data_IF_563542030318
#
_entry.id   IF_563542030318
#
_cell.length_a   1.000
_cell.length_b   1.000
_cell.length_c   1.000
_cell.angle_alpha   90.00
_cell.angle_beta   90.00
_cell.angle_gamma   90.00
#
_symmetry.space_group_name_H-M   'P 1'
#
loop_
_entity.id
_entity.type
_entity.pdbx_description
1 polymer ?
#
# COMPACT_ATOMS: atom_id res chain seq x y z
N UNK A 1 -32.95 -14.50 -14.23
CA UNK A 1 -32.30 -15.35 -14.81
C UNK A 1 -30.66 -15.30 -15.70
N UNK A 2 -30.70 -14.12 -16.17
CA UNK A 2 -29.78 -13.72 -16.76
C UNK A 2 -28.51 -13.86 -15.59
N UNK A 3 -28.46 -12.76 -14.85
CA UNK A 3 -27.81 -12.29 -14.05
C UNK A 3 -27.01 -13.58 -13.04
N UNK A 4 -27.96 -14.82 -12.43
CA UNK A 4 -28.07 -15.85 -12.12
C UNK A 4 -26.82 -17.08 -12.53
N UNK A 5 -26.76 -16.53 -13.95
CA UNK A 5 -26.15 -17.91 -14.72
C UNK A 5 -25.05 -17.32 -15.73
N UNK A 6 -24.75 -15.91 -15.40
CA UNK A 6 -24.02 -15.27 -16.39
C UNK A 6 -22.39 -15.84 -15.58
N UNK A 7 -21.28 -15.65 -16.31
CA UNK A 7 -19.96 -16.14 -15.54
C UNK A 7 -19.24 -15.11 -14.93
N UNK A 8 -18.27 -15.28 -13.82
CA UNK A 8 -18.00 -14.24 -12.81
C UNK A 8 -17.51 -12.94 -13.62
N UNK A 9 -16.74 -13.34 -14.30
CA UNK A 9 -15.58 -12.47 -14.95
C UNK A 9 -16.66 -10.94 -15.79
N UNK A 10 -18.03 -11.31 -16.06
CA UNK A 10 -18.83 -10.24 -16.06
C UNK A 10 -19.67 -9.59 -14.98
N UNK A 11 -18.67 -9.79 -13.74
CA UNK A 11 -18.92 -8.46 -12.41
C UNK A 11 -17.96 -8.05 -11.98
N UNK A 12 -18.20 -7.10 -11.90
CA UNK A 12 -16.66 -5.95 -11.58
C UNK A 12 -17.11 -5.03 -10.66
N UNK A 13 -15.65 -4.34 -9.79
CA UNK A 13 -15.91 -3.12 -8.94
C UNK A 13 -15.50 -1.77 -9.62
N UNK A 14 -16.08 -0.93 -9.58
CA UNK A 14 -15.64 0.12 -9.74
C UNK A 14 -14.55 0.95 -8.46
N UNK A 15 -13.94 2.27 -8.87
CA UNK A 15 -12.24 2.71 -7.88
C UNK A 15 -13.74 3.61 -7.20
N UNK A 16 -15.12 3.49 -7.07
CA UNK A 16 -15.84 4.25 -6.29
C UNK A 16 -16.58 3.01 -5.43
N UNK A 17 -16.38 1.74 -5.50
CA UNK A 17 -16.95 0.63 -4.73
C UNK A 17 -18.45 0.37 -5.36
N UNK A 18 -19.02 0.85 -6.54
CA UNK A 18 -19.98 -0.04 -7.08
C UNK A 18 -19.60 -1.13 -7.21
N UNK A 19 -20.20 -1.75 -7.07
CA UNK A 19 -20.23 -3.46 -7.58
C UNK A 19 -21.27 -3.38 -9.52
N UNK A 20 -21.07 -3.78 -10.34
CA UNK A 20 -21.55 -3.66 -11.56
C UNK A 20 -21.30 -5.15 -12.33
N UNK A 21 -22.93 -5.40 -13.13
CA UNK A 21 -22.88 -6.63 -14.08
C UNK A 21 -23.11 -5.81 -15.52
N UNK A 22 -21.88 -6.30 -16.27
CA UNK A 22 -21.87 -5.71 -17.58
C UNK A 22 -21.76 -4.55 -17.60
N UNK A 23 -21.46 -3.72 -16.54
CA UNK A 23 -21.17 -2.34 -16.94
C UNK A 23 -22.46 -1.43 -15.75
N UNK A 24 -23.44 -2.05 -15.61
CA UNK A 24 -24.85 -1.87 -14.81
C UNK A 24 -24.51 -1.80 -13.24
N UNK A 25 -24.94 -0.76 -12.87
CA UNK A 25 -24.59 -0.63 -11.18
C UNK A 25 -25.68 -1.79 -10.67
N UNK A 26 -25.27 -3.11 -9.59
CA UNK A 26 -25.93 -3.63 -9.65
C UNK A 26 -26.19 -3.55 -7.43
N UNK A 27 -24.65 -2.93 -7.02
CA UNK A 27 -24.62 -2.97 -5.85
C UNK A 27 -23.80 -2.10 -5.34
N UNK A 28 -23.81 -1.63 -3.86
CA UNK A 28 -22.05 -0.90 -3.54
C UNK A 28 -21.53 -1.93 -2.37
N UNK A 29 -20.09 -1.60 -2.54
CA UNK A 29 -19.22 -2.25 -1.17
C UNK A 29 -19.90 -0.93 -0.23
N UNK A 30 -20.15 -1.74 1.33
CA UNK A 30 -19.95 -0.81 2.48
C UNK A 30 -19.17 -1.24 3.46
N UNK A 31 -18.99 -0.77 4.19
CA UNK A 31 -18.90 -1.35 5.70
C UNK A 31 -18.70 -2.25 6.17
N UNK A 32 -17.83 -3.62 6.39
CA UNK A 32 -18.05 -4.46 7.11
C UNK A 32 -17.15 -4.47 8.33
N UNK A 33 -17.01 -6.01 8.93
CA UNK A 33 -16.15 -6.33 10.04
C UNK A 33 -15.30 -6.14 9.70
N UNK A 34 -13.94 -6.12 8.98
CA UNK A 34 -12.67 -6.14 8.84
C UNK A 34 -12.28 -5.21 7.28
N UNK A 35 -11.66 -4.65 7.35
CA UNK A 35 -10.94 -4.22 5.65
C UNK A 35 -11.29 -5.06 4.68
N UNK A 36 -10.56 -6.13 5.12
CA UNK A 36 -10.78 -7.57 4.05
C UNK A 36 -12.26 -8.32 4.24
N UNK A 37 -13.18 -7.79 4.96
CA UNK A 37 -14.59 -8.26 4.63
C UNK A 37 -15.28 -7.43 4.14
N UNK A 38 -15.87 -6.40 3.61
CA UNK A 38 -16.42 -5.70 3.38
C UNK A 38 -17.72 -6.43 2.71
N UNK A 39 -18.58 -5.65 2.98
CA UNK A 39 -20.20 -6.30 2.45
C UNK A 39 -20.80 -5.79 0.94
N UNK A 40 -21.69 -6.51 1.00
CA UNK A 40 -22.41 -5.85 -0.27
C UNK A 40 -23.58 -4.96 0.39
N UNK A 41 -24.19 -4.51 -0.36
CA UNK A 41 -25.63 -3.66 -0.23
C UNK A 41 -26.36 -3.24 -2.06
N UNK A 42 -27.22 -3.78 -2.01
CA UNK A 42 -28.10 -3.83 -3.71
C UNK A 42 -28.86 -3.20 -3.94
N UNK A 43 -28.38 -2.51 -4.51
CA UNK A 43 -29.17 -1.14 -5.39
C UNK A 43 -30.66 -1.95 -5.07
N UNK A 44 -31.65 -1.16 -4.77
CA UNK A 44 -32.91 -1.49 -4.49
C UNK A 44 -33.52 -1.94 -6.20
N UNK A 45 -34.08 -2.95 -5.97
CA UNK A 45 -34.60 -3.21 -7.26
C UNK A 45 -36.22 -3.29 -6.99
N UNK A 46 -37.23 -2.77 -6.93
CA UNK A 46 -38.72 -2.65 -7.03
C UNK A 46 -39.41 -4.16 -7.73
N UNK A 47 -38.34 -4.44 -8.53
CA UNK A 47 -38.55 -5.82 -9.54
C UNK A 47 -38.07 -7.09 -9.03
N UNK A 48 -37.90 -7.11 -7.98
CA UNK A 48 -37.14 -8.34 -7.49
C UNK A 48 -38.22 -9.02 -6.59
N UNK A 49 -38.70 -9.91 -6.19
CA UNK A 49 -39.47 -10.51 -5.29
C UNK A 49 -38.02 -11.66 -3.86
N UNK A 50 -38.43 -11.59 -3.16
CA UNK A 50 -37.61 -11.90 -0.92
C UNK A 50 -36.56 -13.22 -2.17
N UNK A 51 -37.20 -14.13 -2.41
CA UNK A 51 -36.29 -15.51 -3.11
C UNK A 51 -35.25 -15.03 -3.75
N UNK A 52 -35.61 -14.18 -5.02
CA UNK A 52 -34.60 -13.94 -6.02
C UNK A 52 -34.04 -13.14 -5.65
N UNK A 53 -33.77 -11.92 -4.87
CA UNK A 53 -33.00 -10.97 -4.06
C UNK A 53 -32.10 -11.66 -3.38
N UNK A 54 -32.77 -12.58 -2.24
CA UNK A 54 -31.60 -13.55 -1.60
C UNK A 54 -30.45 -14.70 -2.67
N UNK A 55 -30.81 -15.18 -3.76
CA UNK A 55 -30.05 -15.81 -4.67
C UNK A 55 -29.49 -14.91 -5.51
N UNK A 56 -29.36 -13.15 -5.75
CA UNK A 56 -28.28 -12.70 -6.35
C UNK A 56 -27.59 -12.06 -5.03
N UNK A 57 -27.97 -11.60 -4.04
CA UNK A 57 -27.37 -11.36 -2.40
C UNK A 57 -25.78 -12.54 -2.52
N UNK A 58 -26.70 -13.81 -2.19
CA UNK A 58 -25.49 -14.87 -2.76
C UNK A 58 -24.33 -15.04 -3.01
N UNK A 59 -25.27 -15.03 -3.95
CA UNK A 59 -23.90 -15.33 -5.64
C UNK A 59 -22.99 -13.48 -5.72
N UNK A 60 -23.65 -12.40 -5.18
CA UNK A 60 -22.29 -11.09 -5.37
C UNK A 60 -21.20 -11.23 -3.87
N UNK A 61 -22.34 -12.22 -2.73
CA UNK A 61 -21.39 -12.19 -1.64
C UNK A 61 -20.13 -13.17 -1.78
N UNK A 62 -20.39 -14.61 -2.83
CA UNK A 62 -19.71 -15.44 -3.12
C UNK A 62 -18.62 -15.06 -4.49
N UNK A 63 -19.17 -14.18 -5.16
CA UNK A 63 -18.20 -13.45 -5.93
C UNK A 63 -17.19 -12.42 -5.50
N UNK A 64 -17.83 -11.64 -4.32
CA UNK A 64 -16.42 -11.21 -3.60
C UNK A 64 -15.53 -11.18 -2.94
N UNK A 65 -16.33 -12.47 -2.10
CA UNK A 65 -15.03 -12.92 -1.60
C UNK A 65 -14.06 -13.82 -2.34
N UNK A 66 -14.32 -14.74 -3.63
CA UNK A 66 -13.65 -15.13 -4.82
C UNK A 66 -12.72 -13.91 -4.93
N UNK A 67 -13.17 -13.16 -5.60
CA UNK A 67 -12.68 -11.94 -6.00
C UNK A 67 -10.99 -11.23 -5.22
N UNK A 68 -11.68 -10.69 -3.68
CA UNK A 68 -10.87 -10.44 -2.52
C UNK A 68 -9.87 -11.66 -2.72
N UNK A 69 -10.32 -13.00 -2.19
CA UNK A 69 -8.81 -14.06 -2.48
C UNK A 69 -8.37 -14.04 -3.90
N UNK A 70 -8.89 -13.67 -4.80
CA UNK A 70 -7.57 -13.21 -6.23
C UNK A 70 -6.77 -12.16 -6.23
N UNK A 71 -7.58 -11.02 -5.68
CA UNK A 71 -6.44 -9.98 -5.95
C UNK A 71 -5.38 -9.66 -4.81
N UNK A 72 -6.26 -10.03 -3.31
CA UNK A 72 -5.21 -9.95 -2.04
C UNK A 72 -5.12 -10.75 -1.61
N UNK A 73 -4.91 -11.76 -2.50
CA UNK A 73 -4.64 -13.37 -2.11
C UNK A 73 -2.89 -13.51 -1.15
N UNK A 74 -2.20 -12.29 -1.75
CA UNK A 74 -0.98 -12.04 -0.70
C UNK A 74 -1.22 -11.99 1.03
N UNK A 75 -2.08 -11.06 0.71
CA UNK A 75 -3.15 -11.15 2.50
C UNK A 75 -3.22 -11.44 3.61
N UNK A 76 -4.46 -12.60 2.72
CA UNK A 76 -5.14 -14.02 2.86
C UNK A 76 -3.57 -15.12 3.24
N UNK A 77 -2.51 -15.01 2.98
CA UNK A 77 -1.54 -16.35 2.53
C UNK A 77 -1.19 -16.07 4.45
N UNK A 78 -0.70 -15.03 4.47
CA UNK A 78 -0.22 -14.67 5.41
C UNK A 78 -0.97 -14.85 7.04
N UNK A 79 -2.22 -14.39 6.60
CA UNK A 79 -3.51 -14.67 7.75
C UNK A 79 -3.25 -16.29 8.36
N UNK A 80 -3.11 -16.88 7.28
CA UNK A 80 -2.91 -18.38 7.46
C UNK A 80 -1.29 -19.00 7.51
N UNK A 81 -0.77 -18.30 8.01
CA UNK A 81 1.39 -18.16 7.53
C UNK A 81 1.17 -18.98 9.08
N UNK A 82 1.65 -20.07 9.57
CA UNK A 82 2.06 -20.67 10.68
C UNK A 82 3.33 -19.20 11.40
N UNK A 83 3.14 -18.25 12.24
CA UNK A 83 3.92 -17.27 12.42
C UNK A 83 3.38 -17.39 14.33
N UNK A 84 4.70 -17.17 14.74
CA UNK A 84 4.78 -17.25 16.55
C UNK A 84 5.04 -16.03 17.00
N UNK A 85 5.21 -15.59 18.01
CA UNK A 85 5.50 -14.45 19.01
C UNK A 85 5.61 -13.43 17.92
N UNK A 86 6.93 -12.77 18.27
CA UNK A 86 6.68 -11.40 17.66
C UNK A 86 6.81 -11.67 15.93
N UNK A 87 6.77 -12.51 15.27
CA UNK A 87 6.91 -12.70 14.05
C UNK A 87 5.28 -12.38 13.88
N UNK A 88 4.12 -13.12 14.31
CA UNK A 88 2.69 -13.12 13.88
C UNK A 88 2.44 -11.92 14.73
N UNK A 89 3.04 -10.91 15.87
CA UNK A 89 2.34 -9.81 16.06
C UNK A 89 2.84 -9.00 14.81
N UNK A 90 3.91 -8.63 14.25
CA UNK A 90 4.29 -7.90 13.33
C UNK A 90 3.37 -8.50 12.08
N UNK A 91 3.02 -9.67 11.76
CA UNK A 91 2.11 -10.12 10.54
C UNK A 91 0.87 -9.69 10.70
N UNK A 92 0.23 -9.53 11.88
CA UNK A 92 -0.68 -9.28 12.31
C UNK A 92 -1.05 -7.45 11.50
N UNK A 93 -0.14 -6.55 12.53
CA UNK A 93 -0.04 -5.17 11.79
C UNK A 93 -0.13 -5.05 10.65
N UNK A 94 0.89 -5.54 9.98
CA UNK A 94 1.01 -5.90 8.84
C UNK A 94 -0.24 -5.70 8.25
N UNK A 95 -0.90 -6.89 8.20
CA UNK A 95 -2.49 -6.74 7.46
C UNK A 95 -3.51 -6.18 7.87
N UNK A 96 -3.15 -5.36 9.34
CA UNK A 96 -4.23 -4.56 9.48
C UNK A 96 -3.08 -2.77 8.72
N UNK A 97 -2.24 -2.61 8.69
CA UNK A 97 -2.05 -1.85 7.68
C UNK A 97 -1.73 -2.25 6.40
N UNK A 98 -2.93 -3.16 5.59
CA UNK A 98 -3.23 -3.53 4.46
C UNK A 98 -1.55 -4.07 3.80
N UNK A 99 -1.05 -4.14 4.20
CA UNK A 99 0.39 -4.85 3.76
C UNK A 99 1.73 -3.78 3.62
N UNK A 100 1.29 -2.86 4.27
CA UNK A 100 2.59 -1.38 4.85
C UNK A 100 2.58 -1.32 6.08
N UNK A 101 3.50 -1.31 6.26
CA UNK A 101 4.24 -1.16 7.98
C UNK A 101 5.16 -0.54 8.04
N UNK A 102 5.40 0.77 9.03
CA UNK A 102 6.83 1.47 9.37
C UNK A 102 7.51 0.51 10.37
N UNK A 103 8.50 0.09 10.48
CA UNK A 103 9.59 -0.77 10.75
C UNK A 103 9.91 0.57 12.64
N UNK A 104 9.81 1.28 12.44
CA UNK A 104 9.28 2.65 13.53
C UNK A 104 8.38 2.49 14.89
N UNK A 105 7.02 1.81 14.16
CA UNK A 105 5.97 1.72 15.12
C UNK A 105 6.52 -0.34 15.90
N UNK A 106 7.68 -0.90 15.31
CA UNK A 106 7.42 -2.43 15.56
C UNK A 106 9.22 -2.68 16.20
N UNK A 107 9.45 -1.78 16.15
CA UNK A 107 11.09 -1.70 16.74
C UNK A 107 11.38 -3.01 17.63
N UNK A 108 10.32 -3.00 18.78
CA UNK A 108 10.96 -3.92 19.86
C UNK A 108 10.20 -5.25 19.50
N UNK A 109 9.55 -5.81 18.46
CA UNK A 109 9.23 -7.13 18.26
C UNK A 109 10.89 -7.50 17.04
N UNK A 110 10.55 -6.47 16.21
CA UNK A 110 12.21 -6.72 15.41
C UNK A 110 12.99 -7.25 15.60
N UNK A 111 13.48 -7.05 17.37
CA UNK A 111 14.59 -7.03 17.85
C UNK A 111 14.70 -8.81 18.36
N UNK A 112 12.52 -9.12 18.56
CA UNK A 112 13.06 -10.21 19.46
C UNK A 112 12.79 -11.66 17.60
N UNK A 113 13.13 -11.09 16.60
CA UNK A 113 12.92 -11.87 15.48
C UNK A 113 14.36 -13.01 15.18
N UNK A 114 14.13 -14.53 15.16
CA UNK A 114 14.85 -14.80 14.21
C UNK A 114 15.43 -15.62 13.19
N UNK A 115 16.46 -15.71 12.79
CA UNK A 115 16.58 -16.20 10.92
C UNK A 115 15.15 -16.89 10.66
N UNK A 116 14.87 -17.49 11.58
CA UNK A 116 13.67 -18.84 10.70
C UNK A 116 12.52 -17.67 10.73
N UNK A 117 12.15 -16.55 11.22
CA UNK A 117 10.83 -15.72 11.13
C UNK A 117 11.69 -14.87 10.31
N UNK A 118 12.59 -14.50 9.16
CA UNK A 118 12.56 -13.99 8.46
C UNK A 118 12.55 -14.60 6.98
N UNK A 119 13.18 -15.90 7.24
CA UNK A 119 12.84 -16.92 5.94
C UNK A 119 11.25 -17.06 5.84
N UNK A 120 10.83 -16.82 7.23
CA UNK A 120 9.06 -17.29 6.93
C UNK A 120 8.81 -15.70 6.39
N UNK A 121 9.21 -14.90 6.54
CA UNK A 121 8.76 -13.77 6.05
C UNK A 121 9.11 -13.78 4.55
N UNK A 122 10.36 -13.63 4.20
CA UNK A 122 10.40 -13.94 2.65
C UNK A 122 9.64 -14.61 2.05
N UNK A 123 9.58 -16.21 2.70
CA UNK A 123 8.23 -17.00 1.84
C UNK A 123 7.28 -16.66 1.53
N UNK A 124 6.86 -16.21 2.68
CA UNK A 124 5.07 -15.53 2.73
C UNK A 124 5.15 -13.92 1.80
N UNK A 125 6.56 -13.62 1.10
CA UNK A 125 6.50 -12.32 0.14
C UNK A 125 6.45 -11.10 1.33
N UNK A 126 6.48 -11.36 2.11
CA UNK A 126 6.71 -10.35 2.99
C UNK A 126 8.05 -9.61 2.70
N UNK A 127 8.80 -8.43 2.62
CA UNK A 127 10.22 -7.61 2.23
C UNK A 127 10.41 -6.63 3.71
N UNK A 128 11.27 -7.45 4.28
CA UNK A 128 12.11 -6.23 5.68
C UNK A 128 12.70 -5.31 4.87
N UNK A 129 12.44 -4.51 4.51
CA UNK A 129 12.91 -3.55 3.96
C UNK A 129 13.78 -2.17 5.01
N UNK A 130 14.43 -1.11 4.79
CA UNK A 130 15.03 -0.59 5.66
C UNK A 130 14.19 0.21 6.69
N UNK A 131 13.38 0.58 6.38
CA UNK A 131 12.26 1.80 6.83
C UNK A 131 11.06 1.14 7.08
N UNK A 132 10.67 0.88 6.04
CA UNK A 132 9.30 -0.24 6.13
C UNK A 132 9.56 -1.44 5.79
N UNK A 133 8.27 -2.21 6.71
CA UNK A 133 7.90 -4.02 6.34
C UNK A 133 6.78 -3.77 5.46
N UNK A 134 6.93 -4.23 4.21
CA UNK A 134 5.82 -4.55 3.12
C UNK A 134 5.37 -5.72 2.29
N UNK A 135 4.86 -6.12 1.93
CA UNK A 135 4.54 -6.93 0.41
C UNK A 135 4.44 -6.17 -0.98
N UNK A 136 5.57 -6.58 -1.91
CA UNK A 136 6.09 -6.26 -3.11
C UNK A 136 4.85 -6.77 -3.92
N UNK A 137 3.93 -7.56 -3.65
CA UNK A 137 2.90 -7.91 -4.97
C UNK A 137 1.77 -7.07 -4.43
N UNK A 138 1.19 -6.64 -3.46
CA UNK A 138 -0.02 -5.33 -3.33
C UNK A 138 0.46 -3.91 -3.87
N UNK A 139 1.95 -3.76 -4.48
CA UNK A 139 2.21 -2.57 -4.95
C UNK A 139 1.78 -2.65 -6.49
N UNK A 140 1.62 -3.65 -6.62
CA UNK A 140 0.75 -3.48 -7.93
C UNK A 140 -0.45 -2.61 -8.40
N UNK A 141 -0.58 -2.25 -9.70
CA UNK A 141 -1.43 -1.17 -9.62
C UNK A 141 -2.79 -1.77 -8.91
N UNK A 142 -3.28 -2.42 -10.01
CA UNK A 142 -4.49 -2.93 -9.51
C UNK A 142 -4.91 -3.67 -7.91
N UNK A 143 -3.94 -4.28 -7.28
CA UNK A 143 -3.69 -4.57 -5.65
C UNK A 143 -3.85 -3.38 -4.98
N UNK A 144 -3.17 -2.29 -5.27
CA UNK A 144 -3.01 -0.74 -4.79
C UNK A 144 -4.03 -0.27 -4.83
N UNK A 145 -4.90 -0.03 -5.53
CA UNK A 145 -6.27 0.54 -6.04
C UNK A 145 -7.36 -0.17 -5.19
N UNK A 146 -7.33 -1.29 -5.39
CA UNK A 146 -8.16 -2.10 -4.37
C UNK A 146 -8.17 -2.30 -3.07
N UNK A 147 -6.98 -2.24 -2.63
CA UNK A 147 -6.84 -2.24 -1.59
C UNK A 147 -7.09 -0.44 -0.81
N UNK A 148 -6.69 0.22 -1.84
CA UNK A 148 -6.66 2.01 -0.97
C UNK A 148 -8.46 1.85 -1.21
N UNK A 149 -8.98 1.41 -2.28
CA UNK A 149 -10.67 1.22 -1.95
C UNK A 149 -11.17 0.69 -0.96
N UNK A 150 -11.02 -0.76 -0.36
CA UNK A 150 -11.49 -1.37 0.52
C UNK A 150 -11.06 -0.46 2.05
N UNK A 151 -10.09 0.22 2.56
CA UNK A 151 -9.24 1.29 2.92
C UNK A 151 -10.34 2.03 3.43
N UNK A 152 -10.58 2.87 2.24
CA UNK A 152 -11.87 4.08 2.46
C UNK A 152 -13.33 3.60 2.27
N UNK A 153 -13.89 2.32 1.64
CA UNK A 153 -14.94 1.95 2.11
C UNK A 153 -14.98 1.46 3.67
N UNK A 154 -14.17 1.11 4.50
CA UNK A 154 -14.12 0.68 5.92
C UNK A 154 -13.92 2.07 6.69
N UNK A 155 -13.47 3.36 6.01
CA UNK A 155 -13.53 4.50 6.94
C UNK A 155 -14.70 4.87 6.30
N UNK A 156 -16.04 4.93 6.11
CA UNK A 156 -16.71 4.73 5.30
C UNK A 156 -16.76 6.60 4.78
N UNK A 157 -15.57 6.63 4.29
CA UNK A 157 -15.29 8.31 3.12
C UNK A 157 -16.79 8.59 2.38
N UNK A 158 -17.24 9.54 2.60
CA UNK A 158 -18.16 10.13 1.46
C UNK A 158 -17.98 10.02 0.14
N UNK A 159 -16.65 10.44 -0.35
CA UNK A 159 -15.93 10.62 -1.48
C UNK A 159 -14.85 9.86 -1.85
N UNK A 160 -14.25 8.32 -2.25
CA UNK A 160 -13.75 7.71 -2.18
C UNK A 160 -12.43 8.16 -2.66
N UNK A 161 -10.90 8.77 -3.01
CA UNK A 161 -10.14 8.99 -3.81
C UNK A 161 -9.40 7.91 -3.95
N UNK A 162 -8.93 8.96 -5.70
CA UNK A 162 -8.27 8.07 -6.67
C UNK A 162 -6.97 7.85 -5.79
N UNK A 163 -6.45 6.61 -6.55
CA UNK A 163 -5.46 6.36 -5.78
C UNK A 163 -4.29 6.84 -6.59
N UNK A 164 -2.83 7.05 -6.75
CA UNK A 164 -1.87 7.41 -7.86
C UNK A 164 -2.31 7.12 -8.98
N UNK A 165 -1.55 7.59 -9.85
CA UNK A 165 -1.94 7.17 -11.13
C UNK A 165 -0.75 5.42 -11.43
N UNK A 166 -1.49 4.58 -12.03
CA UNK A 166 -0.33 3.48 -12.28
C UNK A 166 1.16 4.14 -13.60
N UNK A 167 2.24 3.02 -12.27
CA UNK A 167 3.91 3.92 -13.36
C UNK A 167 4.13 5.20 -12.53
N UNK A 168 3.12 5.98 -11.68
CA UNK A 168 3.98 6.95 -10.66
C UNK A 168 4.86 6.32 -10.02
N UNK A 169 5.81 6.74 -10.05
CA UNK A 169 6.63 6.38 -8.29
C UNK A 169 6.98 7.52 -7.25
N UNK A 170 6.58 8.73 -7.31
CA UNK A 170 7.08 9.27 -6.54
C UNK A 170 5.33 10.85 -7.35
N UNK A 171 5.18 11.66 -6.59
CA UNK A 171 3.80 12.59 -6.44
C UNK A 171 4.01 13.73 -5.58
N UNK A 172 4.24 15.11 -5.96
CA UNK A 172 3.98 16.14 -4.80
C UNK A 172 2.92 15.73 -3.85
N UNK A 173 3.46 16.29 -2.95
CA UNK A 173 2.06 16.12 -1.66
C UNK A 173 0.58 17.23 -2.17
N UNK A 174 -0.34 16.73 -2.71
CA UNK A 174 -1.08 17.49 -3.46
C UNK A 174 -2.30 17.22 -1.87
N UNK A 175 -2.98 18.52 -1.85
CA UNK A 175 -4.23 18.91 -1.21
C UNK A 175 -4.63 17.74 -0.46
N UNK A 176 -4.65 17.69 1.07
CA UNK A 176 -5.50 17.52 2.27
C UNK A 176 -6.09 15.71 2.43
N UNK A 177 -5.58 15.07 2.08
CA UNK A 177 -5.54 13.05 2.35
C UNK A 177 -5.40 12.87 3.60
N UNK A 178 -5.66 11.94 4.69
CA UNK A 178 -4.78 11.36 5.23
C UNK A 178 -3.16 10.69 4.98
N UNK A 179 -2.74 10.65 5.95
CA UNK A 179 -1.20 10.14 5.34
C UNK A 179 -1.64 8.58 5.26
N UNK A 180 -2.20 7.94 5.93
CA UNK A 180 -2.96 6.79 6.26
C UNK A 180 -3.67 6.20 5.06
N UNK A 181 -3.70 6.62 3.99
CA UNK A 181 -4.72 6.63 2.77
C UNK A 181 -3.46 5.88 1.63
N UNK A 182 -2.13 7.23 1.45
CA UNK A 182 -1.07 7.26 0.65
C UNK A 182 -0.67 5.97 0.96
N UNK A 183 -0.52 5.77 2.38
CA UNK A 183 0.36 4.63 3.27
C UNK A 183 -0.46 3.24 2.25
N UNK A 184 -1.44 2.84 2.90
CA UNK A 184 -2.23 1.83 2.21
C UNK A 184 -2.17 1.53 0.56
N UNK A 185 -2.48 2.70 -0.25
CA UNK A 185 -1.81 3.07 -1.56
C UNK A 185 -0.49 2.44 -1.91
N UNK A 186 0.38 1.95 -0.80
CA UNK A 186 1.68 1.92 -1.27
C UNK A 186 2.82 3.36 -1.52
N UNK A 187 2.16 4.09 -0.96
CA UNK A 187 3.46 5.39 -1.10
C UNK A 187 3.47 5.85 0.04
N UNK A 188 4.58 6.52 0.34
CA UNK A 188 5.02 7.09 1.80
C UNK A 188 5.61 8.79 1.29
N UNK A 189 5.31 9.15 2.57
CA UNK A 189 5.76 10.62 2.77
C UNK A 189 6.92 10.69 2.99
N UNK A 190 8.15 11.14 1.51
CA UNK A 190 9.20 11.85 1.78
C UNK A 190 9.86 12.87 1.70
N UNK A 191 10.16 13.64 2.95
CA UNK A 191 10.34 15.05 2.17
C UNK A 191 8.80 16.30 1.63
N UNK A 192 9.14 16.58 0.35
CA UNK A 192 8.20 17.31 -0.08
C UNK A 192 7.05 16.53 -0.98
N UNK A 193 7.49 14.97 -1.36
CA UNK A 193 6.72 14.49 -2.18
C UNK A 193 6.00 13.02 -1.35
N UNK A 194 5.40 12.47 -1.80
CA UNK A 194 4.67 10.73 -1.58
C UNK A 194 5.85 9.99 -2.31
N UNK A 195 6.24 8.94 -2.12
CA UNK A 195 7.09 7.99 -3.11
C UNK A 195 6.68 6.69 -3.04
N UNK A 196 6.19 5.70 -3.55
CA UNK A 196 6.08 4.48 -3.41
C UNK A 196 7.42 3.66 -2.54
N UNK A 197 6.64 2.62 -1.83
CA UNK A 197 7.51 1.85 -0.40
C UNK A 197 8.74 1.37 -1.21
N UNK A 198 8.56 0.76 -2.24
CA UNK A 198 9.65 -0.27 -2.87
C UNK A 198 10.53 0.81 -3.49
N UNK A 199 10.24 1.80 -3.97
CA UNK A 199 11.08 2.96 -4.67
C UNK A 199 11.93 4.17 -3.66
N UNK A 200 11.34 3.89 -2.57
CA UNK A 200 11.77 4.58 -0.90
C UNK A 200 13.06 3.89 -0.78
N UNK A 201 12.99 2.63 -0.21
CA UNK A 201 13.44 1.30 -0.16
C UNK A 201 14.84 1.35 -0.99
N UNK A 202 14.54 1.15 -2.31
CA UNK A 202 15.56 1.03 -3.11
C UNK A 202 16.77 2.58 -3.43
N UNK A 203 16.11 3.54 -3.26
CA UNK A 203 16.46 4.74 -3.13
C UNK A 203 17.47 4.94 -2.08
N UNK A 204 17.06 4.75 -0.93
CA UNK A 204 17.61 4.49 0.27
C UNK A 204 19.01 3.61 0.52
N UNK A 205 18.93 2.73 -0.01
CA UNK A 205 19.97 1.79 -0.44
C UNK A 205 21.15 2.49 -1.05
N UNK A 206 20.98 3.25 -2.31
CA UNK A 206 21.98 3.58 -3.20
C UNK A 206 22.71 4.26 -2.29
N UNK A 207 21.64 5.47 -2.03
CA UNK A 207 22.19 6.63 -0.96
C UNK A 207 23.20 6.12 0.35
N UNK A 208 22.49 5.25 0.67
CA UNK A 208 23.53 4.65 1.85
C UNK A 208 24.92 4.17 1.40
N UNK A 209 24.95 3.46 0.06
CA UNK A 209 26.09 2.98 -0.47
C UNK A 209 27.20 4.04 -0.36
N UNK A 210 26.40 5.18 -1.44
CA UNK A 210 27.22 6.16 -2.15
C UNK A 210 27.93 6.99 -0.72
N UNK A 211 26.69 6.99 0.55
CA UNK A 211 27.45 7.83 1.77
C UNK A 211 28.15 7.13 2.92
N UNK A 212 28.20 5.93 2.54
CA UNK A 212 29.85 5.31 3.04
C UNK A 212 31.09 5.30 2.09
N UNK A 213 30.90 5.62 1.18
CA UNK A 213 31.83 6.23 0.19
C UNK A 213 32.44 7.75 0.67
N UNK A 214 31.96 8.42 1.10
CA UNK A 214 31.81 9.27 1.23
C UNK A 214 31.06 10.63 1.22
N UNK A 215 31.43 11.91 0.71
CA UNK A 215 30.53 13.04 0.53
C UNK A 215 29.96 12.47 -1.38
N UNK A 216 28.97 12.55 -1.90
CA UNK A 216 28.68 12.52 -2.89
C UNK A 216 27.47 13.39 -3.71
N UNK A 217 27.38 13.61 -5.38
CA UNK A 217 27.01 14.55 -6.12
C UNK A 217 25.45 13.65 -6.09
N UNK A 218 24.48 14.43 -6.71
CA UNK A 218 23.11 14.20 -6.75
C UNK A 218 23.58 13.82 -8.62
N UNK A 219 22.88 12.52 -9.12
CA UNK A 219 23.14 11.96 -10.73
C UNK A 219 22.28 12.11 -11.01
N UNK A 220 21.97 11.55 -12.42
CA UNK A 220 20.44 11.17 -13.37
C UNK A 220 20.25 9.59 -12.59
N UNK A 221 21.25 9.22 -12.28
CA UNK A 221 20.35 7.52 -11.97
C UNK A 221 19.23 7.72 -10.39
N UNK A 222 19.77 8.10 -9.40
CA UNK A 222 19.02 8.90 -8.23
C UNK A 222 17.90 9.67 -8.88
N UNK A 223 17.83 11.12 -9.92
CA UNK A 223 16.41 11.19 -10.06
C UNK A 223 15.95 10.71 -10.58
N UNK A 224 16.53 10.20 -11.48
CA UNK A 224 15.08 8.77 -13.05
C UNK A 224 14.70 7.73 -11.55
N UNK A 225 15.55 7.36 -10.67
CA UNK A 225 14.78 6.08 -9.98
C UNK A 225 13.75 6.75 -9.11
N UNK A 226 13.89 7.97 -8.72
CA UNK A 226 13.08 8.48 -7.27
C UNK A 226 11.66 9.79 -8.83
N UNK A 227 11.85 9.27 -9.52
CA UNK A 227 10.92 10.05 -10.47
C UNK A 227 10.59 11.49 -10.30
N UNK A 228 11.81 12.30 -9.40
CA UNK A 228 11.70 13.55 -8.94
C UNK A 228 12.41 14.72 -9.41
N UNK A 229 12.20 15.84 -9.50
CA UNK A 229 13.15 17.00 -9.51
C UNK A 229 14.40 16.95 -8.63
N UNK A 230 15.36 18.11 -9.41
CA UNK A 230 16.53 18.06 -8.24
C UNK A 230 15.94 18.84 -6.77
N UNK A 231 15.29 19.79 -6.56
CA UNK A 231 14.81 20.63 -5.54
C UNK A 231 13.97 19.28 -4.92
N UNK A 232 13.51 18.21 -5.53
CA UNK A 232 12.75 17.27 -4.59
C UNK A 232 13.33 16.37 -3.44
N UNK A 233 14.58 16.29 -4.64
CA UNK A 233 15.82 15.24 -3.90
C UNK A 233 16.51 16.14 -3.10
N UNK A 234 16.64 17.11 -3.36
CA UNK A 234 17.43 17.50 -1.84
C UNK A 234 16.44 17.54 -0.42
N UNK A 235 15.44 17.83 -0.64
CA UNK A 235 14.42 17.28 0.50
C UNK A 235 14.27 16.17 0.94
N UNK A 236 14.35 15.51 0.37
CA UNK A 236 14.42 13.63 0.17
C UNK A 236 15.45 13.46 1.12
N UNK A 237 16.93 14.16 0.58
CA UNK A 237 18.02 13.53 1.36
C UNK A 237 18.32 14.51 2.67
N UNK A 238 17.51 15.38 2.90
CA UNK A 238 17.64 16.42 4.15
C UNK A 238 16.75 15.21 5.44
N UNK A 239 15.85 14.31 4.41
CA UNK A 239 14.84 13.83 5.53
C UNK A 239 15.54 12.86 5.77
N UNK A 240 16.30 11.65 5.16
CA UNK A 240 16.94 10.50 5.03
C UNK A 240 18.49 10.65 5.85
N UNK A 241 18.86 12.35 6.43
CA UNK A 241 19.58 12.57 6.93
C UNK A 241 21.12 12.74 5.78
N UNK A 242 20.94 13.30 5.01
CA UNK A 242 21.85 13.84 4.37
C UNK A 242 22.05 15.39 3.96
N UNK A 243 23.14 16.12 4.27
CA UNK A 243 22.93 17.74 4.60
C UNK A 243 23.72 18.03 3.05
N UNK A 244 23.12 18.50 2.22
CA UNK A 244 24.14 19.30 1.27
C UNK A 244 25.22 20.43 1.32
N UNK A 245 26.04 20.60 0.81
CA UNK A 245 26.78 21.71 0.50
C UNK A 245 27.33 22.13 -0.33
N UNK A 246 27.36 23.18 -0.71
CA UNK A 246 28.00 23.36 -2.45
C UNK A 246 29.21 24.01 -2.10
N UNK A 247 29.83 23.38 -3.26
CA UNK A 247 31.19 23.07 -3.06
C UNK A 247 31.98 22.27 -4.62
N UNK A 248 32.78 23.21 -5.60
CA UNK A 248 32.97 22.95 -6.54
C UNK A 248 31.69 23.38 -8.08
N UNK A 249 31.42 23.79 -7.76
CA UNK A 249 29.95 24.54 -8.61
C UNK A 249 28.70 23.08 -8.45
N UNK A 250 28.67 22.28 -7.57
CA UNK A 250 27.93 21.29 -7.36
C UNK A 250 27.37 20.85 -5.84
N UNK A 251 26.29 20.79 -5.54
CA UNK A 251 25.99 19.84 -4.22
C UNK A 251 26.29 19.03 -4.16
N UNK A 252 27.31 18.31 -2.56
CA UNK A 252 27.91 17.27 -2.39
C UNK A 252 27.06 17.13 -1.07
N UNK A 253 26.69 16.00 -1.09
CA UNK A 253 25.60 15.49 0.09
C UNK A 253 26.46 14.62 0.91
N UNK A 254 26.73 14.95 2.44
CA UNK A 254 27.55 13.78 3.11
C UNK A 254 26.11 13.52 4.60
N UNK A 255 26.43 12.25 5.17
CA UNK A 255 25.19 11.85 6.08
C UNK A 255 25.63 12.89 7.50
N UNK A 256 24.90 13.21 7.49
CA UNK A 256 24.63 13.87 9.32
C UNK A 256 24.66 13.08 10.60
N UNK A 257 25.89 13.81 11.14
CA UNK A 257 26.48 12.87 12.21
C UNK A 257 25.21 12.91 13.32
N UNK A 258 24.26 13.91 13.38
CA UNK A 258 23.26 14.03 14.25
C UNK A 258 21.62 13.77 14.05
N UNK A 259 21.34 13.13 12.87
CA UNK A 259 20.13 12.70 12.50
C UNK A 259 19.69 11.76 12.65
N UNK A 260 20.11 11.07 13.73
CA UNK A 260 19.58 9.93 14.43
C UNK A 260 18.14 10.16 15.69
N UNK A 261 17.13 10.68 14.62
CA UNK A 261 15.90 10.83 15.90
C UNK A 261 15.25 12.12 15.80
N UNK A 262 14.53 12.45 14.77
CA UNK A 262 13.56 14.08 15.38
C UNK A 262 12.54 13.22 14.90
N UNK A 263 11.64 12.64 16.51
CA UNK A 263 10.60 12.67 16.69
C UNK A 263 9.69 13.99 16.39
N UNK A 264 8.53 13.74 14.92
CA UNK A 264 7.50 14.27 14.83
C UNK A 264 6.63 12.92 14.01
#
# INVERSE_FOLDING_TARGET
HKFLNDPDKTISVSDEGKVEWRGDCVAQLVKGVTPLKPRIVMKYSELLEQPAYQQVENRLNNWLETYIGSVLKPLLKIQEASLEGAARGIAFQLIEGLGVLSKRTVKKQIRLLTENDYSTFRHNGIKMGRNEIFIPALLKPKRAAFTALLWAVFRELDKIPSPPEPGRVSIPISSGLPSTFYHVAGFRRIGPVLMRVDILERLSGQIRRRGSEGAFAVDAELLNLAGCTRAEMDGILNVLGYLGKFKDGQTLYKKSPNKLHRKK
#
